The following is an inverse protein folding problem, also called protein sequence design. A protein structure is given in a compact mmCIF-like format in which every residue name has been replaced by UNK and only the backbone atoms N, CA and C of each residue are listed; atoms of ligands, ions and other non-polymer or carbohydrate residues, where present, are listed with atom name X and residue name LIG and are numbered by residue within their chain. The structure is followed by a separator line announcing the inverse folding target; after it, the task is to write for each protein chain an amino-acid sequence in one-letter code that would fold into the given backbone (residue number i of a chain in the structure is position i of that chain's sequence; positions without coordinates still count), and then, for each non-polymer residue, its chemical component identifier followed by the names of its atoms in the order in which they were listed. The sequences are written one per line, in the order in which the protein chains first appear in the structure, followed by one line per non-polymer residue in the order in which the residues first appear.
data_IF_520488873564
#
_entry.id   IF_520488873564
#
_cell.length_a   1.000
_cell.length_b   1.000
_cell.length_c   1.000
_cell.angle_alpha   90.00
_cell.angle_beta   90.00
_cell.angle_gamma   90.00
#
_symmetry.space_group_name_H-M   'P 1'
#
loop_
_entity.id
_entity.type
_entity.pdbx_description
1 polymer ?
#
# COMPACT_ATOMS: atom_id res chain seq x y z
N UNK A 1 -4.83 -6.65 -94.55
CA UNK A 1 -5.56 -5.42 -94.83
C UNK A 1 -5.53 -4.86 -93.57
N UNK A 2 -4.96 -3.54 -93.80
CA UNK A 2 -4.60 -2.50 -92.98
C UNK A 2 -4.80 -2.35 -91.51
N UNK A 3 -3.69 -2.12 -90.68
CA UNK A 3 -2.82 -0.59 -91.00
C UNK A 3 -2.30 -0.23 -89.79
N UNK A 4 -1.20 -0.47 -90.09
CA UNK A 4 -0.10 0.34 -88.88
C UNK A 4 -0.47 2.05 -88.56
N UNK A 5 -0.22 2.20 -87.30
CA UNK A 5 -0.17 3.61 -87.19
C UNK A 5 0.73 3.87 -86.05
N UNK A 6 2.47 4.30 -86.10
CA UNK A 6 3.42 4.61 -85.05
C UNK A 6 2.32 5.76 -84.20
N UNK A 7 2.73 6.33 -83.24
CA UNK A 7 2.67 7.44 -82.52
C UNK A 7 4.16 7.19 -81.41
N UNK A 8 4.96 7.64 -82.08
CA UNK A 8 6.24 8.47 -81.42
C UNK A 8 5.81 9.26 -80.53
N UNK A 9 5.70 10.45 -79.41
CA UNK A 9 5.34 10.71 -78.56
C UNK A 9 6.23 11.16 -76.98
N UNK A 10 7.43 11.35 -77.99
CA UNK A 10 7.86 12.49 -76.69
C UNK A 10 7.89 13.16 -75.63
N UNK A 11 8.01 12.24 -74.17
CA UNK A 11 8.35 13.13 -73.04
C UNK A 11 9.08 13.39 -72.19
N UNK A 12 10.14 14.24 -72.70
CA UNK A 12 11.51 14.04 -72.10
C UNK A 12 11.35 14.08 -70.60
N UNK A 13 11.62 13.50 -69.64
CA UNK A 13 12.02 13.44 -68.17
C UNK A 13 13.23 14.35 -67.64
N UNK A 14 12.58 15.55 -67.41
CA UNK A 14 13.83 16.18 -67.19
C UNK A 14 14.40 15.89 -65.86
N UNK A 15 15.32 14.82 -65.95
CA UNK A 15 16.44 14.62 -64.48
C UNK A 15 17.02 15.99 -63.68
N UNK A 16 15.68 16.33 -62.61
CA UNK A 16 16.58 17.62 -61.95
C UNK A 16 17.12 17.00 -60.63
N UNK A 17 18.31 17.38 -61.37
CA UNK A 17 19.31 17.29 -60.34
C UNK A 17 19.25 17.91 -59.33
N UNK A 18 18.88 17.21 -58.00
CA UNK A 18 19.18 17.57 -57.00
C UNK A 18 20.44 17.80 -56.64
N UNK A 19 20.67 18.89 -56.30
CA UNK A 19 22.34 19.32 -55.99
C UNK A 19 22.06 18.75 -54.32
N UNK A 20 22.33 17.77 -53.96
CA UNK A 20 23.09 17.54 -53.21
C UNK A 20 24.06 18.35 -52.27
N UNK A 21 23.59 19.53 -51.81
CA UNK A 21 24.48 20.13 -50.64
C UNK A 21 24.89 19.20 -49.51
N UNK A 22 26.21 18.74 -49.91
CA UNK A 22 27.17 18.04 -49.24
C UNK A 22 28.06 19.09 -48.27
N UNK A 23 27.34 19.70 -46.68
CA UNK A 23 27.68 20.32 -45.42
C UNK A 23 29.26 19.49 -45.40
N UNK A 24 30.44 19.95 -46.52
CA UNK A 24 31.51 19.35 -46.04
C UNK A 24 31.86 20.16 -44.72
N UNK A 25 31.88 19.60 -43.62
CA UNK A 25 31.84 20.66 -42.47
C UNK A 25 33.36 20.17 -42.09
N UNK A 26 34.16 21.66 -42.08
CA UNK A 26 35.65 21.33 -41.84
C UNK A 26 36.39 20.13 -40.23
N UNK A 27 37.24 18.87 -40.53
CA UNK A 27 37.47 18.33 -39.97
C UNK A 27 37.35 18.60 -38.29
N UNK A 28 38.06 19.95 -37.73
CA UNK A 28 37.99 20.49 -36.70
C UNK A 28 36.38 20.72 -36.11
N UNK A 29 35.35 20.87 -36.96
CA UNK A 29 34.07 21.32 -36.82
C UNK A 29 32.96 19.62 -36.01
N UNK A 30 33.95 18.85 -37.13
CA UNK A 30 33.22 17.14 -36.88
C UNK A 30 33.71 17.08 -35.33
N UNK A 31 35.17 17.42 -35.14
CA UNK A 31 35.45 16.72 -33.50
C UNK A 31 34.96 17.26 -32.69
N UNK A 32 34.99 18.50 -32.82
CA UNK A 32 34.00 19.23 -31.73
C UNK A 32 33.01 19.22 -31.66
N UNK A 33 31.68 18.74 -32.37
CA UNK A 33 30.51 18.49 -32.29
C UNK A 33 30.75 17.08 -31.98
N UNK A 34 31.10 16.02 -32.14
CA UNK A 34 31.29 14.57 -31.24
C UNK A 34 31.68 14.52 -30.51
N UNK A 35 32.67 15.53 -29.27
CA UNK A 35 32.76 15.88 -27.86
C UNK A 35 31.82 16.60 -27.43
N UNK A 36 31.23 17.05 -27.90
CA UNK A 36 30.02 18.19 -27.30
C UNK A 36 28.66 17.03 -27.33
N UNK A 37 28.43 16.02 -28.40
CA UNK A 37 27.95 14.89 -28.61
C UNK A 37 27.78 13.99 -27.79
N UNK A 38 29.05 13.51 -27.00
CA UNK A 38 29.62 12.59 -25.54
C UNK A 38 29.58 13.02 -24.80
N UNK A 39 30.04 14.13 -24.59
CA UNK A 39 29.41 14.90 -23.35
C UNK A 39 28.28 15.13 -22.45
N UNK A 40 27.50 15.67 -23.95
CA UNK A 40 25.91 15.63 -23.75
C UNK A 40 25.14 14.30 -23.10
N UNK A 41 25.91 12.89 -23.81
CA UNK A 41 25.32 11.57 -23.80
C UNK A 41 25.65 11.21 -22.63
N UNK A 42 26.93 11.53 -22.01
CA UNK A 42 27.78 10.89 -20.57
C UNK A 42 26.47 11.61 -19.13
N UNK A 43 26.53 13.04 -19.27
CA UNK A 43 25.69 13.90 -19.07
C UNK A 43 24.32 12.75 -19.21
N UNK A 44 23.47 12.73 -19.50
CA UNK A 44 22.25 11.85 -19.91
C UNK A 44 22.05 10.32 -19.18
N UNK A 45 23.30 9.83 -19.65
CA UNK A 45 23.45 8.86 -19.22
C UNK A 45 23.26 9.12 -17.39
N UNK A 46 24.81 9.76 -16.79
CA UNK A 46 24.45 9.79 -15.41
C UNK A 46 23.11 10.58 -14.78
N UNK A 47 22.12 11.44 -15.64
CA UNK A 47 21.31 11.34 -14.72
C UNK A 47 20.19 10.41 -14.58
N UNK A 48 20.01 9.85 -15.84
CA UNK A 48 19.07 9.10 -16.11
C UNK A 48 19.67 7.30 -14.57
N UNK A 49 20.94 7.32 -14.80
CA UNK A 49 21.57 6.61 -13.85
C UNK A 49 21.18 6.83 -12.08
N UNK A 50 21.19 8.09 -11.89
CA UNK A 50 20.86 8.78 -11.16
C UNK A 50 19.70 8.68 -10.16
N UNK A 51 18.87 9.13 -11.57
CA UNK A 51 17.09 8.86 -11.02
C UNK A 51 17.04 7.71 -10.68
N UNK A 52 17.44 6.39 -11.75
CA UNK A 52 17.03 5.09 -11.67
C UNK A 52 17.37 4.70 -9.90
N UNK A 53 18.71 4.98 -9.70
CA UNK A 53 19.18 4.70 -7.93
C UNK A 53 18.10 5.55 -7.21
N UNK A 54 18.19 6.59 -7.38
CA UNK A 54 16.88 7.61 -6.38
C UNK A 54 15.38 6.65 -6.71
N UNK A 55 15.26 6.15 -7.35
CA UNK A 55 13.68 5.85 -7.65
C UNK A 55 13.79 4.33 -6.89
N UNK A 56 14.54 3.35 -7.19
CA UNK A 56 14.84 2.20 -6.46
C UNK A 56 15.21 2.22 -5.03
N UNK A 57 15.89 3.37 -4.38
CA UNK A 57 16.31 3.13 -3.18
C UNK A 57 15.17 2.45 -2.30
N UNK A 58 14.97 1.30 -1.43
CA UNK A 58 13.92 1.50 -0.51
C UNK A 58 13.86 2.46 0.16
N UNK A 59 12.54 3.26 0.62
CA UNK A 59 12.36 4.40 1.49
C UNK A 59 12.74 3.70 2.76
N UNK A 60 13.93 4.51 3.68
CA UNK A 60 14.04 3.67 5.25
C UNK A 60 12.41 3.35 5.91
N UNK A 61 12.04 2.48 5.95
CA UNK A 61 11.26 2.06 6.56
C UNK A 61 11.26 2.91 8.68
N UNK A 62 10.45 3.74 8.75
CA UNK A 62 10.57 4.07 10.18
C UNK A 62 10.95 2.73 10.61
N UNK A 63 11.83 2.37 11.85
CA UNK A 63 12.34 1.58 12.88
C UNK A 63 10.53 1.62 13.34
N UNK A 64 9.61 1.31 13.49
CA UNK A 64 8.32 1.28 14.76
C UNK A 64 9.02 0.24 15.63
N UNK A 65 8.81 0.51 16.64
CA UNK A 65 9.49 -0.40 18.23
C UNK A 65 7.75 -0.17 19.00
N UNK A 66 7.98 -1.74 18.91
CA UNK A 66 6.55 -1.61 20.06
C UNK A 66 7.50 -2.22 21.45
N UNK A 67 7.06 -2.04 22.87
CA UNK A 67 7.23 -2.86 23.78
C UNK A 67 7.67 -3.98 23.67
N UNK A 68 8.48 -4.76 24.53
CA UNK A 68 8.73 -5.99 24.80
C UNK A 68 7.15 -6.38 24.97
N UNK A 69 6.79 -7.98 24.70
CA UNK A 69 5.66 -8.50 24.87
C UNK A 69 4.77 -8.16 24.16
N UNK A 70 4.85 -6.81 22.71
CA UNK A 70 3.49 -6.82 21.70
C UNK A 70 4.43 -7.04 20.35
N UNK A 71 3.36 -7.56 19.50
CA UNK A 71 3.65 -7.35 18.40
C UNK A 71 3.24 -6.33 17.42
N UNK A 72 3.90 -5.84 16.70
CA UNK A 72 4.08 -5.03 15.40
C UNK A 72 3.43 -5.42 14.75
N UNK A 73 2.20 -4.97 13.62
CA UNK A 73 1.88 -4.44 12.76
C UNK A 73 1.51 -3.30 12.02
N UNK A 74 1.35 -3.23 10.79
CA UNK A 74 1.05 -1.63 10.15
C UNK A 74 0.96 -0.14 11.01
N UNK A 75 2.05 0.18 11.77
CA UNK A 75 1.95 0.79 12.49
C UNK A 75 1.32 1.17 13.76
N UNK A 76 0.91 0.24 14.06
CA UNK A 76 0.29 -0.38 15.77
C UNK A 76 1.05 -1.60 16.31
N UNK A 77 1.21 -1.56 17.99
CA UNK A 77 1.49 -2.52 18.86
C UNK A 77 0.55 -3.63 18.99
N UNK A 78 0.19 -5.15 18.95
CA UNK A 78 -0.82 -5.45 19.66
C UNK A 78 -0.30 -6.48 20.77
N UNK A 79 -1.12 -6.53 21.53
CA UNK A 79 -0.73 -7.11 22.75
C UNK A 79 -1.99 -8.51 23.35
N UNK A 80 -1.88 -9.50 23.14
CA UNK A 80 -2.63 -10.62 23.15
C UNK A 80 -2.36 -10.77 24.91
N UNK A 81 -3.83 -10.93 25.51
CA UNK A 81 -4.00 -11.55 26.78
C UNK A 81 -3.66 -12.45 27.51
N UNK A 82 -2.97 -13.47 28.69
CA UNK A 82 -3.37 -14.96 28.81
C UNK A 82 -4.18 -14.64 29.68
N UNK A 83 -4.61 -13.82 30.66
CA UNK A 83 -5.41 -13.62 31.37
C UNK A 83 -6.73 -13.90 30.71
N UNK A 84 -8.09 -14.18 31.66
CA UNK A 84 -9.38 -13.69 30.89
C UNK A 84 -10.06 -12.41 32.44
N UNK A 85 -11.33 -11.72 31.42
CA UNK A 85 -12.19 -10.53 32.30
C UNK A 85 -13.23 -10.54 31.38
N UNK A 86 -14.01 -10.27 32.07
CA UNK A 86 -15.37 -8.89 30.69
C UNK A 86 -14.44 -8.06 30.26
N UNK A 87 -15.32 -7.41 29.30
CA UNK A 87 -15.34 -6.78 28.35
C UNK A 87 -14.51 -5.19 29.02
N UNK A 88 -15.39 -4.84 30.61
CA UNK A 88 -14.69 -3.67 30.98
C UNK A 88 -13.55 -4.09 31.71
N UNK A 89 -13.26 -4.81 32.36
CA UNK A 89 -11.99 -4.68 33.42
C UNK A 89 -10.59 -5.28 32.09
N UNK A 90 -11.34 -6.00 30.86
CA UNK A 90 -9.92 -6.22 29.64
C UNK A 90 -10.26 -4.47 28.95
N UNK A 91 -10.74 -3.78 28.85
CA UNK A 91 -10.93 -2.30 28.72
C UNK A 91 -9.81 -1.53 29.78
N UNK A 92 -9.97 -1.53 31.07
CA UNK A 92 -9.18 -1.05 31.76
C UNK A 92 -8.04 -1.64 32.05
N UNK A 93 -7.77 -2.51 32.02
CA UNK A 93 -6.31 -3.12 32.09
C UNK A 93 -5.69 -3.10 30.40
N UNK A 94 -6.43 -2.92 29.18
CA UNK A 94 -5.31 -2.04 28.41
C UNK A 94 -5.55 -0.97 28.80
N UNK A 95 -6.19 -0.04 29.14
CA UNK A 95 -5.92 1.62 29.86
C UNK A 95 -4.71 1.67 30.23
N UNK A 96 -4.66 1.05 31.37
CA UNK A 96 -3.76 0.91 32.12
C UNK A 96 -2.04 0.45 31.50
N UNK A 97 -1.91 -0.01 30.61
CA UNK A 97 -0.85 0.03 29.73
C UNK A 97 -0.90 1.10 28.54
N UNK A 98 -1.38 2.15 29.01
CA UNK A 98 -1.32 3.30 27.95
C UNK A 98 -1.97 2.57 26.13
N UNK A 99 -2.88 1.97 26.33
CA UNK A 99 -3.76 1.21 25.11
C UNK A 99 -5.03 1.09 25.42
N UNK A 100 -5.85 0.53 24.19
CA UNK A 100 -7.15 0.55 24.24
C UNK A 100 -7.61 -1.30 24.07
N UNK A 101 -8.80 -1.48 24.17
CA UNK A 101 -8.67 -2.96 23.32
C UNK A 101 -8.90 -2.83 22.10
N UNK A 102 -8.08 -4.02 21.10
CA UNK A 102 -7.95 -3.72 19.52
C UNK A 102 -8.72 -3.18 18.88
N UNK A 103 -8.55 -2.29 18.14
CA UNK A 103 -8.99 -0.92 17.14
C UNK A 103 -9.07 -1.79 15.73
N UNK A 104 -9.58 -2.29 15.26
CA UNK A 104 -9.14 -2.93 13.45
C UNK A 104 -9.86 -1.50 12.16
N UNK A 105 -8.48 -1.78 11.90
CA UNK A 105 -9.01 -0.37 11.23
C UNK A 105 -9.66 -1.01 9.57
N UNK A 106 -9.05 -2.43 9.35
CA UNK A 106 -9.01 -2.65 7.82
C UNK A 106 -9.44 -4.48 7.83
N UNK A 107 -9.54 -4.68 7.06
CA UNK A 107 -9.41 -6.79 6.83
C UNK A 107 -8.04 -6.93 6.54
N UNK A 108 -7.22 -6.23 6.46
CA UNK A 108 -5.55 -7.34 6.99
C UNK A 108 -5.81 -6.97 8.67
N UNK A 109 -5.53 -5.91 9.16
CA UNK A 109 -5.70 -5.86 10.44
C UNK A 109 -6.83 -7.17 11.31
N UNK A 110 -7.86 -7.17 10.94
CA UNK A 110 -8.49 -8.33 11.08
C UNK A 110 -7.88 -10.03 11.33
N UNK A 111 -7.30 -9.86 9.67
CA UNK A 111 -6.66 -11.23 9.26
C UNK A 111 -5.12 -11.23 10.03
N UNK A 112 -4.41 -10.31 10.31
CA UNK A 112 -3.59 -10.23 11.49
C UNK A 112 -4.10 -10.51 13.02
N UNK A 113 -4.70 -10.67 13.50
CA UNK A 113 -5.06 -10.54 14.89
C UNK A 113 -5.83 -11.91 14.71
N UNK A 114 -6.73 -12.31 13.85
CA UNK A 114 -7.14 -13.21 13.67
C UNK A 114 -5.92 -14.96 13.92
N UNK A 115 -4.83 -14.84 12.85
CA UNK A 115 -3.72 -15.54 12.70
C UNK A 115 -3.09 -15.55 14.58
N UNK A 116 -2.96 -14.55 15.09
CA UNK A 116 -2.68 -14.41 16.20
C UNK A 116 -3.37 -15.62 17.25
N UNK A 117 -4.75 -14.54 17.27
CA UNK A 117 -5.89 -15.21 18.19
C UNK A 117 -5.55 -16.71 18.69
N UNK A 118 -5.01 -17.97 17.58
CA UNK A 118 -5.63 -18.92 17.39
C UNK A 118 -6.99 -19.52 17.59
N UNK A 119 -7.13 -20.69 18.47
CA UNK A 119 -8.68 -20.80 18.60
C UNK A 119 -9.67 -20.32 20.15
N UNK A 120 -8.57 -19.70 20.53
CA UNK A 120 -9.10 -18.61 21.85
C UNK A 120 -10.04 -17.63 21.18
N UNK A 121 -10.68 -17.12 22.28
CA UNK A 121 -11.73 -16.32 22.10
C UNK A 121 -11.23 -14.66 22.98
N UNK A 122 -11.24 -13.49 21.97
CA UNK A 122 -10.26 -12.75 22.69
C UNK A 122 -11.66 -11.16 22.72
N UNK A 123 -11.66 -10.60 23.18
CA UNK A 123 -12.75 -9.72 23.36
C UNK A 123 -11.43 -8.55 22.61
N UNK A 124 -12.22 -7.40 21.72
CA UNK A 124 -11.93 -6.43 21.42
C UNK A 124 -12.90 -5.12 21.22
N UNK A 125 -11.99 -3.85 20.88
CA UNK A 125 -12.52 -2.81 21.63
C UNK A 125 -13.67 -1.72 20.33
N UNK A 126 -14.45 -3.53 20.44
CA UNK A 126 -16.38 -2.73 19.59
C UNK A 126 -17.66 -3.38 20.51
N UNK A 127 -18.46 -2.41 20.85
CA UNK A 127 -19.19 -2.48 21.41
C UNK A 127 -20.74 -1.83 20.98
N UNK A 128 -21.91 -2.22 21.56
CA UNK A 128 -23.06 -1.00 21.41
C UNK A 128 -23.57 -1.02 22.87
N UNK A 129 -24.65 -0.21 22.90
CA UNK A 129 -25.23 -0.34 23.90
C UNK A 129 -26.40 -0.88 23.62
N UNK A 130 -27.38 -1.07 22.69
CA UNK A 130 -28.15 -2.29 22.58
C UNK A 130 -28.23 -2.71 21.20
N UNK A 131 -29.00 -3.84 21.02
CA UNK A 131 -29.19 -4.43 20.16
C UNK A 131 -29.13 -3.89 18.73
N UNK A 132 -30.45 -2.72 18.58
CA UNK A 132 -30.75 -1.25 17.65
C UNK A 132 -29.60 -0.30 16.97
N UNK A 133 -28.67 -0.31 18.51
CA UNK A 133 -27.60 0.90 18.19
C UNK A 133 -26.72 0.14 17.40
N UNK A 134 -25.98 0.85 16.42
CA UNK A 134 -24.96 0.81 15.81
C UNK A 134 -23.52 0.21 16.11
N UNK A 135 -22.64 -0.41 15.67
CA UNK A 135 -21.59 -0.97 16.55
C UNK A 135 -20.38 0.12 16.55
N UNK A 136 -19.98 0.57 17.65
CA UNK A 136 -18.77 1.17 17.82
C UNK A 136 -17.82 1.15 18.60
N UNK A 137 -16.66 1.53 18.23
CA UNK A 137 -15.37 1.66 18.50
C UNK A 137 -15.08 2.15 20.08
N UNK A 138 -14.30 1.62 20.62
CA UNK A 138 -13.89 2.20 22.23
C UNK A 138 -13.21 3.64 22.09
N UNK A 139 -12.98 4.47 21.18
CA UNK A 139 -12.37 5.52 20.82
C UNK A 139 -14.14 6.15 20.28
N UNK A 140 -15.09 5.53 20.17
CA UNK A 140 -16.55 6.28 19.53
C UNK A 140 -16.48 6.44 18.39
N UNK A 141 -15.75 6.14 17.79
CA UNK A 141 -15.48 5.76 15.73
C UNK A 141 -16.66 4.80 15.55
N UNK A 142 -17.38 4.58 13.98
CA UNK A 142 -18.40 3.94 14.11
C UNK A 142 -17.38 2.75 13.26
N UNK A 143 -18.33 1.54 13.25
CA UNK A 143 -17.48 0.64 12.61
C UNK A 143 -18.22 0.69 10.80
N UNK A 144 -16.41 0.20 10.16
CA UNK A 144 -16.58 -0.33 8.41
C UNK A 144 -18.26 -1.36 8.21
N UNK A 145 -18.12 -0.93 7.40
CA UNK A 145 -19.43 -1.87 6.71
C UNK A 145 -18.61 -3.38 5.88
N UNK A 146 -17.16 -3.11 6.32
CA UNK A 146 -16.79 -4.37 5.88
C UNK A 146 -16.62 -5.55 7.33
N UNK A 147 -17.41 -4.91 8.35
CA UNK A 147 -16.90 -6.36 9.21
C UNK A 147 -18.29 -6.76 9.29
N UNK A 148 -18.50 -8.11 9.50
CA UNK A 148 -19.61 -8.91 9.70
C UNK A 148 -19.50 -9.32 10.77
N UNK A 149 -20.14 -8.99 11.75
CA UNK A 149 -20.40 -9.11 13.25
C UNK A 149 -21.81 -10.07 13.57
N UNK A 150 -20.96 -11.07 14.02
CA UNK A 150 -22.31 -12.38 14.55
C UNK A 150 -23.18 -12.43 15.74
N UNK A 151 -24.03 -13.00 15.97
CA UNK A 151 -24.75 -12.99 17.74
C UNK A 151 -25.41 -11.89 17.70
N UNK A 152 -26.02 -11.89 19.05
CA UNK A 152 -26.67 -10.98 20.06
C UNK A 152 -26.44 -10.14 20.94
N UNK A 153 -24.91 -9.88 21.12
CA UNK A 153 -24.70 -9.77 22.49
C UNK A 153 -23.81 -8.34 22.22
N UNK A 154 -24.05 -7.84 23.27
CA UNK A 154 -23.32 -5.84 23.55
C UNK A 154 -22.16 -5.51 22.77
N UNK A 155 -21.43 -6.59 23.49
CA UNK A 155 -20.01 -6.75 23.35
C UNK A 155 -18.84 -7.67 22.29
N UNK A 156 -18.00 -7.24 21.09
CA UNK A 156 -17.68 -8.01 20.09
C UNK A 156 -16.45 -9.16 20.47
N UNK A 157 -16.13 -9.67 20.58
CA UNK A 157 -15.05 -10.84 20.56
C UNK A 157 -14.58 -11.33 18.69
N UNK A 158 -13.15 -11.85 18.70
CA UNK A 158 -12.44 -12.47 18.10
C UNK A 158 -12.68 -13.88 18.08
N UNK A 159 -12.92 -14.92 17.50
CA UNK A 159 -12.69 -16.25 17.70
C UNK A 159 -11.78 -16.62 15.97
N UNK A 160 -12.14 -18.13 15.97
CA UNK A 160 -11.12 -18.73 14.46
C UNK A 160 -12.17 -18.10 13.27
N UNK A 161 -13.82 -17.98 13.52
CA UNK A 161 -14.27 -18.00 12.47
C UNK A 161 -14.58 -16.66 12.11
N UNK A 162 -14.08 -15.29 12.65
CA UNK A 162 -14.21 -14.37 12.64
C UNK A 162 -14.71 -13.49 14.05
N UNK A 163 -15.73 -11.76 13.37
CA UNK A 163 -16.34 -11.06 15.01
C UNK A 163 -17.80 -11.75 15.12
N UNK A 164 -17.51 -11.81 16.47
CA UNK A 164 -18.71 -12.36 17.20
C UNK A 164 -19.36 -11.21 17.91
N UNK A 165 -20.48 -11.49 18.80
CA UNK A 165 -20.96 -10.84 19.96
C UNK A 165 -21.16 -11.61 21.05
N UNK A 166 -21.17 -11.16 22.22
CA UNK A 166 -21.14 -12.17 23.39
C UNK A 166 -22.03 -10.82 24.48
N UNK A 167 -22.17 -11.62 25.22
CA UNK A 167 -23.09 -10.76 27.10
C UNK A 167 -21.23 -10.35 27.38
N UNK A 168 -21.37 -8.50 27.45
CA UNK A 168 -19.96 -7.79 27.99
C UNK A 168 -19.17 -8.84 29.20
N UNK A 169 -19.89 -9.68 30.41
CA UNK A 169 -19.50 -10.31 31.67
C UNK A 169 -19.25 -11.34 31.33
N UNK A 170 -19.02 -12.11 30.10
CA UNK A 170 -18.55 -13.11 29.94
C UNK A 170 -17.45 -13.34 29.84
N UNK A 171 -16.43 -14.02 30.48
CA UNK A 171 -15.07 -14.38 30.70
C UNK A 171 -14.34 -14.90 29.26
N UNK A 172 -13.21 -13.83 28.94
CA UNK A 172 -12.17 -13.62 27.57
C UNK A 172 -11.17 -13.40 28.06
N UNK A 173 -10.36 -14.00 27.22
CA UNK A 173 -9.08 -13.21 27.14
C UNK A 173 -9.03 -12.31 26.19
N UNK A 174 -7.84 -10.93 25.87
CA UNK A 174 -8.52 -9.97 25.29
C UNK A 174 -7.51 -9.22 24.51
N UNK A 175 -7.51 -8.34 23.69
CA UNK A 175 -6.54 -7.95 22.46
C UNK A 175 -6.22 -6.49 22.75
N UNK A 176 -5.14 -5.80 23.44
CA UNK A 176 -4.77 -4.88 23.17
C UNK A 176 -4.12 -4.28 22.13
N UNK A 177 -4.45 -2.54 21.64
CA UNK A 177 -3.57 -2.16 20.60
C UNK A 177 -3.44 -1.12 21.24
N UNK A 178 -2.40 -0.28 20.64
CA UNK A 178 -1.80 1.07 20.52
C UNK A 178 -0.60 1.52 19.36
N UNK A 179 -0.55 2.69 18.77
CA UNK A 179 -0.12 3.40 18.18
C UNK A 179 1.81 2.93 18.06
N UNK A 180 2.43 2.26 17.23
CA UNK A 180 3.70 2.15 17.43
C UNK A 180 4.42 3.62 18.02
N UNK A 181 5.70 3.53 18.65
CA UNK A 181 6.51 4.39 19.51
C UNK A 181 7.41 5.12 18.08
N UNK A 182 7.30 6.41 17.64
CA UNK A 182 7.79 6.82 17.04
C UNK A 182 9.48 7.24 17.44
#
# INVERSE_FOLDING_TARGET
MKETRDYSGFLGVERSKRAGYSLEMKPEARVACQVMMAVLFTALLVTAITFAVQAFQPRPQPCFRCPFDWIGYRGKCYRFSEAEGNWTSSQDNCSALGASLAMLDSTEDLSFVMRYNGISEHWIGLSREDEEQPWQWVNRSRVSHLFQIRGSGLCAYLNNNGLNSSRCSTQRSWVCNKPELQ
#
